data_IF_873193613647
#
_entry.id   IF_873193613647
#
_cell.length_a   1.000
_cell.length_b   1.000
_cell.length_c   1.000
_cell.angle_alpha   90.00
_cell.angle_beta   90.00
_cell.angle_gamma   90.00
#
_symmetry.space_group_name_H-M   'P 1'
#
loop_
_entity.id
_entity.type
_entity.pdbx_description
1 polymer ?
#
# COMPACT_ATOMS: atom_id res chain seq x y z
N UNK A 1 63.02 14.50 -0.29
CA UNK A 1 62.17 13.55 -0.31
C UNK A 1 61.55 13.02 1.13
N UNK A 2 62.27 13.00 2.36
CA UNK A 2 61.59 12.55 3.73
C UNK A 2 60.60 13.69 3.93
N UNK A 3 60.95 14.79 4.06
CA UNK A 3 59.99 15.70 4.50
C UNK A 3 58.42 16.33 3.99
N UNK A 4 58.55 15.72 2.54
CA UNK A 4 57.07 15.51 1.57
C UNK A 4 56.47 14.02 2.58
N UNK A 5 57.45 12.99 2.74
CA UNK A 5 56.32 12.15 3.70
C UNK A 5 55.39 12.25 4.33
N UNK A 6 56.37 13.17 5.39
CA UNK A 6 55.40 13.36 6.64
C UNK A 6 54.57 14.06 6.74
N UNK A 7 54.64 15.06 5.60
CA UNK A 7 53.14 15.49 5.44
C UNK A 7 51.94 14.92 5.01
N UNK A 8 52.31 13.93 4.20
CA UNK A 8 51.45 13.49 3.68
C UNK A 8 50.48 12.46 4.74
N UNK A 9 51.57 11.61 5.37
CA UNK A 9 51.49 10.85 6.51
C UNK A 9 50.47 11.39 7.57
N UNK A 10 50.85 12.82 7.98
CA UNK A 10 50.28 13.59 8.73
C UNK A 10 48.69 14.38 8.29
N UNK A 11 48.27 14.35 7.06
CA UNK A 11 46.88 14.72 6.62
C UNK A 11 46.35 13.69 6.14
N UNK A 12 46.91 12.42 5.92
CA UNK A 12 46.30 11.29 6.17
C UNK A 12 45.73 10.78 7.45
N UNK A 13 46.55 10.57 8.10
CA UNK A 13 45.92 10.32 9.61
C UNK A 13 44.96 10.94 10.63
N UNK A 14 44.83 12.57 10.14
CA UNK A 14 44.23 13.38 10.21
C UNK A 14 42.84 13.22 9.95
N UNK A 15 42.37 13.07 8.65
CA UNK A 15 41.19 12.74 7.94
C UNK A 15 40.44 11.40 8.32
N UNK A 16 41.80 10.28 8.72
CA UNK A 16 41.27 9.27 9.23
C UNK A 16 40.19 9.20 10.28
N UNK A 17 41.40 9.93 11.40
CA UNK A 17 40.54 10.26 12.51
C UNK A 17 39.73 11.24 12.95
N UNK A 18 39.51 12.03 12.22
CA UNK A 18 37.78 13.00 11.74
C UNK A 18 37.14 11.95 11.32
N UNK A 19 36.98 11.20 10.39
CA UNK A 19 36.25 9.98 10.43
C UNK A 19 35.80 9.00 11.20
N UNK A 20 36.76 8.77 11.88
CA UNK A 20 36.38 7.71 13.04
C UNK A 20 35.56 8.38 13.87
N UNK A 21 35.88 9.51 14.54
CA UNK A 21 35.59 10.33 15.23
C UNK A 21 33.77 10.84 15.01
N UNK A 22 33.60 10.98 13.61
CA UNK A 22 32.41 11.52 13.31
C UNK A 22 31.53 10.36 13.66
N UNK A 23 32.30 8.70 12.63
CA UNK A 23 31.29 7.65 12.77
C UNK A 23 31.08 7.08 14.27
N UNK A 24 31.70 7.40 15.17
CA UNK A 24 31.52 6.97 16.38
C UNK A 24 30.52 7.61 17.41
N UNK A 25 30.61 9.37 16.61
CA UNK A 25 29.67 10.31 17.05
C UNK A 25 28.39 10.02 16.82
N UNK A 26 28.01 9.46 15.01
CA UNK A 26 27.18 9.20 14.22
C UNK A 26 26.09 7.98 15.00
N UNK A 27 26.58 7.17 15.42
CA UNK A 27 26.66 5.64 15.97
C UNK A 27 25.84 5.97 17.74
N UNK A 28 26.07 7.00 18.22
CA UNK A 28 25.95 7.15 19.45
C UNK A 28 24.13 8.35 19.45
N UNK A 29 24.50 8.46 18.27
CA UNK A 29 23.48 9.69 18.07
C UNK A 29 22.22 9.19 17.64
N UNK A 30 22.19 8.03 17.35
CA UNK A 30 20.94 7.09 16.15
C UNK A 30 20.44 6.35 17.67
N UNK A 31 21.67 5.86 18.87
CA UNK A 31 20.99 5.11 19.92
C UNK A 31 20.74 5.86 21.12
N UNK A 32 20.90 6.88 20.92
CA UNK A 32 20.29 8.08 21.98
C UNK A 32 19.22 8.77 21.11
N UNK A 33 18.50 8.45 20.21
CA UNK A 33 17.71 9.25 19.33
C UNK A 33 16.20 9.55 20.39
N UNK A 34 15.64 8.37 20.53
CA UNK A 34 14.65 8.62 21.55
C UNK A 34 14.75 9.21 22.47
N UNK A 35 15.39 9.58 22.94
CA UNK A 35 15.90 10.61 23.90
C UNK A 35 15.45 11.83 24.10
N UNK A 36 15.86 12.57 22.75
CA UNK A 36 16.41 13.72 22.75
C UNK A 36 15.25 14.61 21.43
N UNK A 37 15.31 15.68 22.45
CA UNK A 37 13.65 16.39 21.55
C UNK A 37 13.87 16.61 20.10
N UNK A 38 12.94 16.32 19.99
CA UNK A 38 12.64 16.41 18.20
C UNK A 38 13.32 17.41 17.26
N UNK A 39 13.89 18.76 17.94
CA UNK A 39 14.83 19.53 16.93
C UNK A 39 15.98 18.71 17.15
N UNK A 40 17.01 18.67 18.24
CA UNK A 40 17.77 17.57 18.50
C UNK A 40 17.64 16.19 17.53
N UNK A 41 16.85 15.27 17.40
CA UNK A 41 16.91 14.40 16.70
C UNK A 41 17.10 14.85 15.10
N UNK A 42 16.26 15.88 14.90
CA UNK A 42 16.48 16.49 13.44
C UNK A 42 17.73 16.81 13.03
N UNK A 43 18.39 17.61 14.14
CA UNK A 43 19.85 17.74 13.92
C UNK A 43 21.35 16.54 13.80
N UNK A 44 20.99 15.81 14.83
CA UNK A 44 21.76 14.41 14.90
C UNK A 44 21.54 13.81 13.35
N UNK A 45 20.15 13.46 12.59
CA UNK A 45 20.14 13.12 11.37
C UNK A 45 21.00 13.61 10.20
N UNK A 46 20.41 15.32 9.98
CA UNK A 46 21.36 16.25 9.45
C UNK A 46 22.27 16.22 9.45
N UNK A 47 23.13 16.09 10.62
CA UNK A 47 24.54 15.67 10.56
C UNK A 47 24.96 14.31 10.12
N UNK A 48 24.52 13.66 10.62
CA UNK A 48 24.85 12.04 9.83
C UNK A 48 24.70 12.22 8.23
N UNK A 49 23.79 12.91 7.51
CA UNK A 49 23.71 13.04 6.56
C UNK A 49 24.87 13.70 5.67
N UNK A 50 25.09 14.79 6.68
CA UNK A 50 25.92 15.87 5.83
C UNK A 50 27.62 15.15 5.77
N UNK A 51 27.79 14.48 6.94
CA UNK A 51 28.99 13.85 6.65
C UNK A 51 28.94 12.53 5.86
N UNK A 52 28.07 12.10 5.20
CA UNK A 52 28.14 10.74 4.57
C UNK A 52 28.47 9.61 5.29
N UNK A 53 28.43 9.82 6.46
CA UNK A 53 28.76 8.38 7.48
C UNK A 53 27.69 7.37 7.46
N UNK A 54 27.58 6.41 6.42
CA UNK A 54 26.90 5.47 5.84
C UNK A 54 27.49 4.23 6.51
N UNK A 55 27.56 3.33 7.84
CA UNK A 55 28.62 2.62 8.09
C UNK A 55 27.66 1.29 8.79
N UNK A 56 27.89 0.01 8.99
CA UNK A 56 27.02 -1.00 9.47
C UNK A 56 26.34 -0.37 10.86
N UNK A 57 26.94 0.36 11.67
CA UNK A 57 26.34 0.87 12.65
C UNK A 57 25.29 1.65 12.73
N UNK A 58 25.42 2.44 11.48
CA UNK A 58 24.27 3.40 11.79
C UNK A 58 23.18 2.85 11.19
N UNK A 59 23.60 1.56 9.81
CA UNK A 59 22.22 1.13 9.55
C UNK A 59 21.80 0.40 11.03
N UNK A 60 22.48 0.05 11.64
CA UNK A 60 21.94 -1.28 12.89
C UNK A 60 21.08 0.12 13.42
N UNK A 61 21.79 1.00 13.92
CA UNK A 61 20.84 2.39 14.66
C UNK A 61 19.47 2.29 14.03
N UNK A 62 19.65 2.78 12.73
CA UNK A 62 18.13 3.11 11.76
C UNK A 62 17.55 2.02 11.65
N UNK A 63 18.26 0.52 11.70
CA UNK A 63 17.35 -0.59 11.82
C UNK A 63 16.10 -0.62 13.28
N UNK A 64 17.07 -0.24 14.28
CA UNK A 64 16.42 0.35 16.08
C UNK A 64 15.25 0.74 15.87
N UNK A 65 15.88 2.20 15.20
CA UNK A 65 14.79 3.51 15.15
C UNK A 65 13.65 2.98 14.09
N UNK A 66 13.78 2.22 13.33
CA UNK A 66 12.40 2.40 12.54
C UNK A 66 11.35 1.08 12.98
N UNK A 67 11.64 -0.16 13.80
CA UNK A 67 11.51 -0.90 14.64
C UNK A 67 10.66 -0.59 15.66
N UNK A 68 11.03 0.64 16.37
CA UNK A 68 10.79 0.84 17.22
C UNK A 68 9.20 2.26 17.31
N UNK A 69 9.76 2.75 15.74
CA UNK A 69 8.75 3.48 15.04
C UNK A 69 7.10 3.44 15.77
N UNK A 70 6.36 4.63 16.56
CA UNK A 70 4.74 4.21 16.10
C UNK A 70 3.77 5.57 15.89
N UNK A 71 2.87 5.59 16.39
CA UNK A 71 2.34 7.22 16.15
C UNK A 71 2.30 8.26 17.00
N UNK A 72 3.18 8.38 18.16
CA UNK A 72 3.73 8.79 18.73
C UNK A 72 5.26 9.37 17.84
N UNK A 73 5.84 8.63 17.01
CA UNK A 73 6.76 9.22 16.55
C UNK A 73 6.74 10.08 15.59
N UNK A 74 7.33 11.54 15.85
CA UNK A 74 7.58 12.67 14.55
C UNK A 74 7.66 12.26 13.28
N UNK A 75 6.86 12.79 12.17
CA UNK A 75 6.71 12.04 11.40
C UNK A 75 7.99 13.14 10.44
N UNK A 76 8.40 14.40 10.84
CA UNK A 76 9.68 14.71 10.15
C UNK A 76 10.96 14.24 10.78
N UNK A 77 10.74 13.75 11.49
CA UNK A 77 11.98 12.77 12.37
C UNK A 77 12.54 11.16 11.43
N UNK A 78 10.74 10.82 11.29
CA UNK A 78 10.62 9.50 10.18
C UNK A 78 11.89 9.77 9.01
N UNK A 79 10.77 10.72 8.39
CA UNK A 79 11.36 11.36 7.15
C UNK A 79 12.69 11.61 7.29
N UNK A 80 13.36 12.23 8.37
CA UNK A 80 15.17 12.76 8.23
C UNK A 80 15.57 11.26 8.26
N UNK A 81 15.22 10.41 9.14
CA UNK A 81 15.81 9.18 9.30
C UNK A 81 15.68 8.24 7.38
N UNK A 82 14.66 8.26 6.58
CA UNK A 82 14.32 8.12 5.26
C UNK A 82 15.33 8.56 5.02
N UNK A 83 15.46 10.03 4.65
CA UNK A 83 16.18 10.66 3.89
C UNK A 83 18.24 10.50 3.83
N UNK A 84 18.14 9.52 4.98
CA UNK A 84 19.57 8.66 5.03
C UNK A 84 19.61 7.80 4.39
N UNK A 85 18.37 6.96 4.04
CA UNK A 85 18.63 5.82 3.61
C UNK A 85 18.73 6.02 2.04
N UNK A 86 17.94 7.07 1.43
CA UNK A 86 17.99 7.54 -0.18
C UNK A 86 18.96 8.52 -0.21
N UNK A 87 19.98 8.55 0.70
CA UNK A 87 21.33 9.14 0.45
C UNK A 87 22.22 8.07 0.01
N UNK A 88 22.05 7.01 0.75
CA UNK A 88 22.75 5.84 0.26
C UNK A 88 22.45 4.92 -0.84
N UNK A 89 21.49 5.20 -1.67
CA UNK A 89 20.61 4.75 -2.16
C UNK A 89 20.37 2.87 -2.68
N UNK A 90 20.98 2.34 -3.63
CA UNK A 90 21.18 0.96 -3.36
C UNK A 90 22.65 0.30 -2.38
N UNK A 91 23.27 1.16 -1.96
CA UNK A 91 24.10 1.05 -0.02
C UNK A 91 23.34 0.28 0.52
N UNK A 92 21.78 1.17 0.93
CA UNK A 92 20.96 0.90 1.99
C UNK A 92 19.85 -0.24 1.43
N UNK A 93 19.81 -0.89 0.27
CA UNK A 93 19.05 -2.66 0.05
C UNK A 93 18.87 -3.15 1.24
N UNK A 94 19.64 -3.74 1.77
CA UNK A 94 19.33 -4.56 3.42
C UNK A 94 18.27 -3.60 4.25
N UNK A 95 17.93 -2.47 4.07
CA UNK A 95 16.82 -1.59 5.36
C UNK A 95 15.56 -2.06 4.05
N UNK A 96 15.69 -2.81 3.26
CA UNK A 96 14.53 -2.37 2.30
C UNK A 96 13.08 -3.51 2.85
N UNK A 97 13.91 -4.67 3.59
CA UNK A 97 12.50 -5.48 4.41
C UNK A 97 12.50 -4.85 5.55
N UNK A 98 13.02 -3.75 6.53
CA UNK A 98 12.66 -3.06 7.03
C UNK A 98 11.79 -1.95 7.46
N UNK A 99 11.70 -1.38 5.82
CA UNK A 99 10.78 -0.27 5.42
C UNK A 99 9.62 -1.04 5.08
N UNK A 100 9.75 -1.98 4.48
CA UNK A 100 8.44 -2.85 3.88
C UNK A 100 7.75 -3.05 4.43
N UNK A 101 7.78 -3.37 6.27
CA UNK A 101 7.06 -3.21 7.20
C UNK A 101 6.32 -2.19 7.80
N UNK A 102 6.52 -1.19 6.94
CA UNK A 102 6.03 -0.06 7.53
C UNK A 102 4.94 0.27 6.93
N UNK A 103 4.75 0.17 5.45
CA UNK A 103 3.71 0.19 4.67
C UNK A 103 2.36 -0.23 4.62
N UNK A 104 2.27 -1.14 5.58
CA UNK A 104 0.69 -1.83 5.93
C UNK A 104 -0.06 -0.70 6.91
N UNK A 105 -1.66 -0.53 6.28
CA UNK A 105 -1.97 0.28 6.72
C UNK A 105 -2.31 0.24 8.15
N UNK A 106 -1.97 -1.14 9.22
CA UNK A 106 -1.96 -1.21 10.28
C UNK A 106 -1.18 -0.91 11.13
N UNK A 107 0.30 -0.68 10.18
CA UNK A 107 1.49 -0.51 11.04
C UNK A 107 2.03 0.72 12.25
N UNK A 108 1.99 0.28 13.12
CA UNK A 108 2.19 0.95 14.49
C UNK A 108 2.41 2.58 14.36
N UNK A 109 3.10 2.91 13.38
CA UNK A 109 3.55 4.43 12.93
C UNK A 109 2.68 5.11 12.57
N UNK A 110 0.89 4.49 12.24
CA UNK A 110 0.21 5.23 11.74
C UNK A 110 -1.26 5.63 12.67
N UNK A 111 -0.95 4.66 13.87
CA UNK A 111 -2.06 4.59 14.67
C UNK A 111 -2.38 6.36 14.78
N UNK A 112 -3.40 6.75 15.81
CA UNK A 112 -3.60 8.07 16.32
C UNK A 112 -3.18 9.08 15.38
N UNK A 113 -2.79 9.01 14.68
CA UNK A 113 -2.32 9.80 13.55
C UNK A 113 -3.34 10.28 12.40
N UNK A 114 -3.26 11.25 11.93
CA UNK A 114 -4.29 12.43 10.85
C UNK A 114 -3.75 11.77 9.70
N UNK A 115 -5.07 11.38 8.31
CA UNK A 115 -5.11 11.26 7.53
C UNK A 115 -3.92 11.48 6.18
N UNK A 116 -3.49 12.49 6.71
CA UNK A 116 -2.64 13.32 5.37
C UNK A 116 -1.36 12.96 5.86
N UNK A 117 -0.70 13.12 7.45
CA UNK A 117 0.51 12.77 7.80
C UNK A 117 0.37 10.95 7.10
N UNK A 118 -0.49 10.25 7.67
CA UNK A 118 -0.40 8.68 7.13
C UNK A 118 0.27 8.79 5.38
N UNK A 119 -0.72 9.24 4.81
CA UNK A 119 -0.55 9.08 3.23
C UNK A 119 0.46 9.70 2.23
N UNK A 120 1.54 10.78 3.31
CA UNK A 120 2.54 11.73 3.33
C UNK A 120 3.76 10.77 3.82
N UNK A 121 3.52 9.68 4.56
CA UNK A 121 4.71 8.79 4.90
C UNK A 121 4.75 7.85 4.06
N UNK A 122 3.61 6.79 3.86
CA UNK A 122 3.57 6.03 2.88
C UNK A 122 3.62 6.38 1.85
N UNK A 123 3.94 7.27 1.19
CA UNK A 123 4.09 8.28 -0.09
C UNK A 123 5.65 8.26 0.06
N UNK A 124 6.04 8.39 1.06
CA UNK A 124 7.65 9.05 1.51
C UNK A 124 8.46 7.12 1.88
N UNK A 125 8.17 6.45 2.54
CA UNK A 125 8.48 5.03 2.56
C UNK A 125 8.39 4.37 1.40
N UNK A 126 7.11 4.42 0.02
CA UNK A 126 7.29 4.03 -1.11
C UNK A 126 8.63 4.46 -1.84
N UNK A 127 8.51 5.89 -2.08
CA UNK A 127 10.19 6.73 -2.68
C UNK A 127 10.94 5.98 -1.98
N UNK A 128 11.36 5.85 -0.94
CA UNK A 128 12.71 5.53 -0.33
C UNK A 128 12.89 3.78 -1.05
N UNK A 129 11.96 3.22 -0.78
CA UNK A 129 12.02 1.72 -1.23
C UNK A 129 12.59 1.82 -3.13
N UNK A 130 12.08 3.03 -3.94
CA UNK A 130 11.98 3.23 -4.98
C UNK A 130 13.46 3.61 -5.58
N UNK A 131 14.65 4.11 -4.70
CA UNK A 131 15.79 4.44 -4.38
C UNK A 131 16.55 3.00 -3.80
N UNK A 132 16.56 2.90 -3.13
CA UNK A 132 17.32 1.57 -1.78
C UNK A 132 16.85 -0.04 -2.74
N UNK A 133 16.09 -0.12 -3.29
CA UNK A 133 15.69 -1.39 -3.26
C UNK A 133 14.10 -1.85 -3.25
N UNK A 134 13.33 -2.08 -4.11
CA UNK A 134 11.96 -2.54 -3.51
C UNK A 134 11.90 -4.41 -3.60
N UNK A 135 11.49 -4.78 -1.85
CA UNK A 135 11.35 -5.70 -1.87
C UNK A 135 9.87 -6.61 -2.03
N UNK A 136 9.94 -7.93 -2.95
CA UNK A 136 9.08 -8.53 -3.00
C UNK A 136 8.00 -8.85 -1.61
N UNK A 137 8.28 -8.86 -0.40
CA UNK A 137 7.68 -8.34 0.71
C UNK A 137 6.65 -7.42 1.02
N UNK A 138 7.31 -6.40 -0.09
CA UNK A 138 6.43 -4.76 -0.03
C UNK A 138 5.17 -4.75 -1.52
N UNK A 139 5.58 -5.95 -2.43
CA UNK A 139 4.80 -5.97 -3.53
C UNK A 139 3.07 -5.96 -3.22
N UNK A 140 2.79 -6.56 -2.41
CA UNK A 140 1.34 -6.15 -1.94
C UNK A 140 0.71 -5.02 -1.89
N UNK A 141 1.71 -3.72 -1.06
CA UNK A 141 1.16 -2.64 -0.92
C UNK A 141 1.29 -1.85 -1.99
N UNK A 142 2.19 -2.15 -2.60
CA UNK A 142 2.19 -1.59 -4.20
C UNK A 142 1.12 -1.72 -4.78
N UNK A 143 0.16 -2.86 -4.68
CA UNK A 143 -0.99 -3.20 -5.79
C UNK A 143 -1.75 -2.42 -5.34
N UNK A 144 -2.12 -2.53 -3.69
CA UNK A 144 -3.39 -2.18 -3.14
C UNK A 144 -3.59 -0.55 -3.15
N UNK A 145 -2.07 -0.45 -3.35
CA UNK A 145 -2.34 1.48 -3.62
C UNK A 145 -2.69 1.80 -5.08
N UNK A 146 -1.76 1.10 -6.19
CA UNK A 146 -2.35 1.14 -7.57
C UNK A 146 -3.08 0.95 -8.43
N UNK A 147 -4.17 -0.47 -7.49
CA UNK A 147 -5.16 -0.83 -7.60
C UNK A 147 -6.60 -0.41 -7.65
N UNK A 148 -6.74 0.98 -6.49
CA UNK A 148 -7.81 1.30 -5.87
C UNK A 148 -7.99 2.81 -5.85
N UNK A 149 -7.29 3.56 -6.96
CA UNK A 149 -6.85 5.45 -7.26
C UNK A 149 -8.28 5.62 -7.62
N UNK A 150 -8.53 6.38 -7.31
CA UNK A 150 -9.70 7.47 -8.32
C UNK A 150 -9.19 8.91 -7.44
N UNK A 151 -10.30 10.08 -7.92
CA UNK A 151 -9.78 11.26 -8.26
C UNK A 151 -9.88 11.69 -6.60
N UNK A 152 -10.05 11.28 -5.55
CA UNK A 152 -9.87 11.49 -4.15
C UNK A 152 -8.70 11.01 -3.58
N UNK A 153 -8.01 10.31 -4.32
CA UNK A 153 -6.52 9.62 -3.56
C UNK A 153 -5.90 10.80 -3.35
N UNK A 154 -4.49 10.72 -2.39
CA UNK A 154 -3.67 11.93 -2.96
C UNK A 154 -3.02 11.60 -4.06
N UNK A 155 -2.69 12.94 -4.85
CA UNK A 155 -1.66 12.52 -6.01
C UNK A 155 0.35 12.08 -5.50
N UNK A 156 0.11 12.69 -4.47
CA UNK A 156 1.77 12.22 -3.36
C UNK A 156 1.78 10.73 -3.72
N UNK A 157 0.94 10.20 -3.33
CA UNK A 157 1.11 8.75 -2.58
C UNK A 157 0.95 8.02 -3.85
N UNK A 158 -0.40 8.20 -5.10
CA UNK A 158 0.00 7.75 -6.25
C UNK A 158 1.61 7.56 -6.85
N UNK A 159 2.12 9.11 -7.25
CA UNK A 159 3.19 9.45 -7.55
C UNK A 159 4.16 8.80 -7.35
N UNK A 160 4.29 8.84 -5.89
CA UNK A 160 5.21 7.50 -5.31
C UNK A 160 4.74 5.86 -6.01
N UNK A 161 4.13 5.85 -5.96
CA UNK A 161 3.93 4.38 -6.53
C UNK A 161 4.44 4.60 -7.86
N UNK A 162 3.60 4.90 -8.83
CA UNK A 162 4.32 5.26 -10.09
C UNK A 162 6.15 5.12 -10.19
N UNK A 163 6.73 5.97 -9.14
CA UNK A 163 8.68 5.87 -9.40
C UNK A 163 8.55 4.61 -8.54
N UNK A 164 7.88 4.03 -7.93
CA UNK A 164 8.49 2.35 -7.45
C UNK A 164 8.28 1.75 -8.33
N UNK A 165 7.18 1.87 -9.68
CA UNK A 165 7.07 0.70 -10.65
C UNK A 165 7.87 1.34 -11.39
N UNK A 166 8.41 2.31 -11.56
CA UNK A 166 9.60 2.54 -13.06
C UNK A 166 10.87 2.38 -12.15
N UNK A 167 11.11 2.26 -10.96
CA UNK A 167 12.64 1.54 -10.68
C UNK A 167 12.65 0.08 -10.53
N UNK A 168 11.43 -0.96 -10.91
CA UNK A 168 11.20 -2.47 -10.99
C UNK A 168 11.85 -2.76 -12.30
N UNK A 169 12.13 -1.72 -13.31
CA UNK A 169 12.36 -1.77 -14.61
C UNK A 169 11.56 -2.59 -15.29
N UNK A 170 12.09 -4.04 -16.23
CA UNK A 170 11.22 -4.68 -16.76
C UNK A 170 9.93 -6.03 -16.08
N UNK A 171 10.68 -5.97 -14.53
CA UNK A 171 10.11 -6.42 -13.18
C UNK A 171 8.66 -5.67 -13.12
N UNK A 172 8.85 -4.73 -14.02
CA UNK A 172 7.34 -3.26 -13.50
C UNK A 172 6.15 -3.34 -14.75
N UNK A 173 6.70 -4.49 -15.87
CA UNK A 173 5.49 -4.60 -17.16
C UNK A 173 4.43 -5.06 -16.74
N UNK A 174 3.97 -5.97 -15.70
CA UNK A 174 3.10 -6.08 -14.79
C UNK A 174 2.32 -5.25 -13.86
N UNK A 175 2.59 -3.90 -14.16
CA UNK A 175 1.56 -3.05 -13.58
C UNK A 175 1.38 -2.06 -14.98
N UNK A 176 1.20 -2.64 -16.20
CA UNK A 176 1.35 -1.33 -17.66
C UNK A 176 0.06 -1.34 -17.39
N UNK A 177 -1.01 -2.01 -17.39
CA UNK A 177 -2.54 -1.52 -17.28
C UNK A 177 -3.04 -0.92 -16.22
N UNK A 178 -2.42 -0.62 -14.97
CA UNK A 178 -2.46 0.38 -13.92
C UNK A 178 -2.16 1.38 -14.28
N UNK A 179 -0.95 1.27 -14.89
CA UNK A 179 0.10 2.50 -14.99
C UNK A 179 -1.03 3.53 -16.12
N UNK A 180 -1.79 2.24 -17.26
CA UNK A 180 -2.76 3.48 -18.22
C UNK A 180 -3.69 3.83 -17.72
N UNK A 181 -4.11 3.06 -16.61
CA UNK A 181 -5.56 3.41 -15.85
C UNK A 181 -5.12 5.15 -15.22
N UNK A 182 -4.32 5.08 -15.22
CA UNK A 182 -4.01 6.57 -14.37
C UNK A 182 -3.84 7.36 -15.30
N UNK A 183 -3.85 7.68 -16.47
CA UNK A 183 -3.42 8.29 -17.34
C UNK A 183 -4.60 8.75 -18.30
N UNK A 184 -5.90 8.32 -17.84
CA UNK A 184 -6.94 8.34 -18.25
C UNK A 184 -7.39 9.96 -17.65
N UNK A 185 -8.88 10.48 -17.83
CA UNK A 185 -9.59 11.00 -16.86
C UNK A 185 -9.92 11.01 -15.63
N UNK A 186 -9.41 10.01 -15.07
CA UNK A 186 -9.91 9.52 -13.92
C UNK A 186 -9.35 10.49 -12.41
N UNK A 187 -8.17 10.28 -12.65
CA UNK A 187 -7.09 11.13 -12.19
C UNK A 187 -7.28 12.38 -12.15
N UNK A 188 -6.74 13.51 -11.02
CA UNK A 188 -6.67 14.76 -10.91
C UNK A 188 -5.65 15.15 -11.35
N UNK A 189 -5.61 16.34 -12.09
CA UNK A 189 -3.87 17.44 -12.26
C UNK A 189 -3.47 18.25 -11.27
N UNK A 190 -3.62 17.22 -10.04
CA UNK A 190 -2.71 17.92 -8.80
C UNK A 190 -1.38 18.06 -8.76
N UNK A 191 -0.72 18.97 -9.11
CA UNK A 191 1.16 19.13 -8.78
C UNK A 191 1.21 17.90 -7.73
N UNK A 192 2.10 17.97 -7.59
CA UNK A 192 3.35 17.82 -6.57
C UNK A 192 4.59 17.38 -6.00
N UNK A 193 5.21 17.64 -5.37
CA UNK A 193 6.55 17.27 -5.15
C UNK A 193 6.92 15.74 -4.22
N UNK A 194 8.15 15.39 -4.57
CA UNK A 194 8.88 14.32 -3.92
C UNK A 194 9.69 14.21 -4.04
N UNK A 195 10.86 15.68 -4.09
CA UNK A 195 12.03 15.60 -3.65
C UNK A 195 12.34 15.50 -2.52
N UNK A 196 11.36 16.45 -1.29
CA UNK A 196 11.46 16.39 -0.12
C UNK A 196 10.40 15.92 0.57
N UNK A 197 10.16 15.53 1.83
CA UNK A 197 9.36 14.95 2.75
C UNK A 197 8.48 16.55 2.76
N UNK A 198 9.02 17.26 3.23
CA UNK A 198 8.39 18.56 4.05
C UNK A 198 7.90 19.76 2.27
N UNK A 199 7.34 20.02 2.51
CA UNK A 199 7.12 21.10 1.10
C UNK A 199 6.94 22.40 0.95
N UNK A 200 8.17 23.03 0.62
CA UNK A 200 8.77 24.33 0.66
C UNK A 200 8.20 24.94 -1.36
N UNK A 201 8.18 26.31 -1.29
CA UNK A 201 7.35 26.51 -2.36
C UNK A 201 8.56 27.91 -2.40
N UNK A 202 8.81 27.63 -4.02
CA UNK A 202 7.74 27.10 -5.36
C UNK A 202 8.28 25.48 -5.17
N UNK A 203 7.77 24.73 -5.68
CA UNK A 203 8.03 23.19 -5.35
C UNK A 203 9.05 22.80 -6.49
N UNK A 204 10.18 22.49 -5.59
CA UNK A 204 11.32 21.69 -6.75
C UNK A 204 10.45 20.72 -7.39
N UNK A 205 10.86 20.00 -8.61
CA UNK A 205 11.09 19.05 -9.21
C UNK A 205 9.09 19.09 -9.51
N UNK A 206 8.18 19.76 -9.67
CA UNK A 206 7.12 19.49 -9.47
C UNK A 206 6.21 18.45 -10.69
N UNK A 207 5.27 17.93 -10.59
CA UNK A 207 5.38 16.62 -11.76
C UNK A 207 3.56 16.47 -11.18
N UNK A 208 2.75 15.38 -11.96
CA UNK A 208 1.28 14.99 -11.57
C UNK A 208 1.70 13.64 -12.01
N UNK A 209 0.86 12.83 -11.53
CA UNK A 209 0.61 11.12 -11.14
C UNK A 209 0.54 11.03 -12.84
N UNK A 210 -0.24 11.59 -14.19
CA UNK A 210 -0.24 11.02 -15.03
C UNK A 210 1.50 11.42 -15.97
N UNK A 211 2.17 12.42 -15.13
CA UNK A 211 3.79 12.77 -15.65
C UNK A 211 4.20 11.46 -15.42
N UNK A 212 4.34 11.11 -13.98
CA UNK A 212 5.20 9.99 -13.39
C UNK A 212 4.79 8.85 -13.89
N UNK A 213 3.40 8.14 -14.46
CA UNK A 213 2.66 7.18 -14.89
C UNK A 213 3.72 6.82 -16.54
N UNK A 214 3.67 8.25 -16.93
CA UNK A 214 4.07 7.87 -18.51
C UNK A 214 5.63 7.99 -18.20
N UNK A 215 6.17 8.21 -17.14
CA UNK A 215 7.85 8.17 -16.83
C UNK A 215 8.26 6.36 -16.71
N UNK A 216 7.09 5.93 -15.76
CA UNK A 216 7.22 4.54 -15.14
C UNK A 216 7.13 3.61 -16.60
N UNK A 217 6.06 3.85 -17.76
CA UNK A 217 6.15 2.93 -18.44
C UNK A 217 7.08 3.51 -19.19
N UNK A 218 7.84 4.60 -19.48
CA UNK A 218 9.34 4.23 -20.17
C UNK A 218 10.00 3.32 -19.37
N UNK A 219 10.44 3.66 -17.75
CA UNK A 219 11.16 2.91 -17.33
C UNK A 219 10.94 1.29 -17.41
N UNK A 220 9.96 0.86 -17.34
CA UNK A 220 9.78 -0.25 -17.69
C UNK A 220 9.93 -1.05 -19.29
N UNK A 221 10.36 -0.34 -20.19
CA UNK A 221 10.88 -0.43 -21.19
C UNK A 221 9.43 -1.20 -22.24
N UNK A 222 9.69 -1.28 -23.39
CA UNK A 222 9.01 -1.95 -24.69
C UNK A 222 7.81 -2.69 -24.09
N UNK A 223 6.64 -1.95 -24.56
CA UNK A 223 5.50 -2.70 -24.06
C UNK A 223 4.18 -3.18 -25.25
N UNK A 224 4.48 -5.00 -25.32
CA UNK A 224 3.25 -5.31 -26.71
C UNK A 224 1.98 -4.63 -26.28
N UNK A 225 1.68 -3.82 -25.17
CA UNK A 225 0.06 -3.40 -25.14
C UNK A 225 -0.22 -2.89 -26.04
N UNK A 226 -1.05 -3.14 -26.83
CA UNK A 226 -1.73 -2.27 -27.66
C UNK A 226 -2.39 -0.89 -26.94
N UNK A 227 -3.08 -0.84 -25.91
CA UNK A 227 -3.85 -0.17 -25.60
C UNK A 227 -3.11 1.14 -25.00
N UNK A 228 -1.39 0.52 -23.99
CA UNK A 228 -0.34 1.66 -24.00
C UNK A 228 0.11 2.38 -24.96
N UNK A 229 -0.03 1.89 -26.05
CA UNK A 229 0.66 2.54 -27.57
C UNK A 229 -0.29 3.40 -28.16
N UNK A 230 -1.80 3.18 -27.99
CA UNK A 230 -2.63 3.91 -28.29
C UNK A 230 -3.12 4.61 -27.65
N UNK A 231 -2.72 5.31 -26.19
CA UNK A 231 -3.07 5.81 -25.54
C UNK A 231 -1.49 6.69 -25.37
N UNK A 232 -0.72 6.68 -25.07
CA UNK A 232 0.90 7.14 -25.59
C UNK A 232 0.78 7.75 -26.85
N UNK A 233 0.31 7.57 -28.26
CA UNK A 233 -0.40 7.94 -29.21
C UNK A 233 -0.83 9.51 -29.31
N UNK A 234 -2.11 9.14 -28.32
CA UNK A 234 -3.25 10.12 -28.43
C UNK A 234 -3.02 11.56 -27.60
N UNK A 235 -2.11 10.82 -26.86
CA UNK A 235 -1.71 12.07 -25.50
C UNK A 235 -0.69 13.11 -26.95
N UNK A 236 0.53 12.08 -26.96
CA UNK A 236 1.52 12.43 -27.98
C UNK A 236 1.41 13.58 -29.26
N UNK A 237 0.43 13.07 -30.07
CA UNK A 237 -0.35 13.74 -31.30
C UNK A 237 -1.64 14.92 -30.61
N UNK A 238 -1.67 14.73 -29.40
CA UNK A 238 -2.57 16.05 -28.37
C UNK A 238 -2.05 17.55 -29.43
N UNK A 239 -2.98 17.93 -30.25
CA UNK A 239 -2.47 19.71 -31.21
C UNK A 239 -2.43 20.54 -30.15
N UNK A 240 -1.43 21.49 -30.82
CA UNK A 240 -1.36 23.02 -29.44
C UNK A 240 -3.01 23.65 -29.02
N UNK A 241 -3.68 22.93 -29.22
CA UNK A 241 -5.61 23.55 -28.50
C UNK A 241 -5.75 22.35 -27.66
N UNK A 242 -4.78 20.90 -27.29
CA UNK A 242 -5.28 20.39 -26.17
C UNK A 242 -5.16 21.13 -24.98
N UNK A 243 -6.30 20.58 -23.89
CA UNK A 243 -6.25 21.65 -22.50
C UNK A 243 -4.62 20.33 -21.35
N UNK A 244 -4.55 19.33 -22.61
CA UNK A 244 -3.24 18.38 -21.50
C UNK A 244 -1.61 19.13 -20.97
N UNK A 245 -1.00 19.12 -20.09
CA UNK A 245 -0.15 19.57 -19.92
C UNK A 245 0.94 19.31 -20.58
N UNK A 246 1.43 20.60 -21.37
CA UNK A 246 2.30 19.83 -22.46
C UNK A 246 3.98 19.09 -21.55
N UNK A 247 4.07 19.10 -20.71
CA UNK A 247 5.19 18.05 -19.68
C UNK A 247 4.80 17.02 -19.97
N UNK A 248 3.34 16.80 -19.90
CA UNK A 248 2.67 15.02 -20.19
C UNK A 248 2.70 14.44 -21.44
N UNK A 249 2.75 15.65 -22.86
CA UNK A 249 2.67 15.68 -24.02
C UNK A 249 4.03 14.85 -24.53
N UNK A 250 5.12 16.06 -23.39
CA UNK A 250 6.60 16.04 -24.06
C UNK A 250 7.25 14.43 -23.54
N UNK A 251 6.22 14.32 -22.24
CA UNK A 251 6.86 12.72 -21.65
C UNK A 251 6.53 11.28 -22.54
N UNK A 252 4.97 11.74 -22.75
CA UNK A 252 4.56 10.49 -24.15
C UNK A 252 5.62 10.56 -25.13
N UNK A 253 6.04 11.64 -25.93
CA UNK A 253 7.27 11.28 -27.20
C UNK A 253 8.22 10.88 -26.94
N UNK A 254 9.20 11.00 -25.49
CA UNK A 254 9.87 10.58 -24.85
C UNK A 254 9.80 9.16 -24.85
N UNK A 255 8.55 8.66 -24.72
CA UNK A 255 8.60 7.27 -24.26
C UNK A 255 8.23 6.45 -25.48
N UNK A 256 7.48 6.98 -26.16
CA UNK A 256 7.25 6.65 -27.33
C UNK A 256 8.21 6.46 -28.56
N UNK A 257 9.56 7.29 -28.67
CA UNK A 257 10.90 7.26 -29.16
C UNK A 257 11.89 6.32 -28.27
N UNK A 258 11.50 5.88 -26.96
CA UNK A 258 12.09 5.22 -26.38
C UNK A 258 11.96 3.62 -27.16
N UNK A 259 10.38 3.13 -27.18
CA UNK A 259 9.85 2.11 -27.72
C UNK A 259 10.24 1.92 -29.18
N UNK A 260 10.10 2.61 -29.89
CA UNK A 260 10.72 2.60 -31.11
C UNK A 260 11.78 2.39 -31.61
N UNK A 261 12.84 2.48 -30.54
CA UNK A 261 14.66 2.33 -30.79
C UNK A 261 14.72 0.47 -30.22
N UNK A 262 13.99 0.03 -29.35
CA UNK A 262 13.80 -1.53 -29.05
C UNK A 262 13.48 -2.27 -29.78
N UNK A 263 14.44 -3.18 -29.94
CA UNK A 263 13.91 -4.14 -31.06
C UNK A 263 13.73 -5.15 -29.77
N UNK A 264 12.23 -5.23 -30.42
CA UNK A 264 10.99 -5.86 -29.80
C UNK A 264 11.32 -7.92 -29.52
N UNK A 265 12.37 -7.93 -29.02
CA UNK A 265 12.62 -9.62 -28.83
C UNK A 265 11.04 -9.71 -27.65
N UNK A 266 10.53 -10.78 -28.27
CA UNK A 266 9.29 -11.04 -27.53
C UNK A 266 10.04 -11.95 -26.38
N UNK A 267 9.88 -11.23 -25.05
CA UNK A 267 10.01 -11.67 -23.67
C UNK A 267 8.71 -12.14 -23.15
N UNK A 268 7.84 -13.42 -23.33
CA UNK A 268 7.09 -13.24 -22.97
C UNK A 268 7.32 -13.29 -20.72
N UNK A 269 6.71 -12.50 -20.51
CA UNK A 269 6.72 -12.16 -19.15
C UNK A 269 5.97 -12.97 -18.61
N UNK A 270 5.95 -14.05 -17.70
CA UNK A 270 4.94 -14.76 -17.12
C UNK A 270 4.00 -14.14 -16.29
N UNK A 271 2.74 -13.88 -15.90
CA UNK A 271 2.25 -13.09 -15.24
C UNK A 271 2.34 -13.82 -13.84
N UNK A 272 2.68 -13.02 -13.07
CA UNK A 272 3.13 -13.48 -12.18
C UNK A 272 1.83 -14.53 -11.40
N UNK A 273 1.47 -15.86 -10.46
CA UNK A 273 0.45 -16.38 -10.09
C UNK A 273 0.48 -16.30 -8.93
N UNK A 274 -0.73 -16.14 -8.15
CA UNK A 274 -0.97 -15.91 -6.71
C UNK A 274 -0.72 -15.44 -5.84
N UNK A 275 -0.40 -13.96 -5.60
CA UNK A 275 0.39 -13.30 -4.68
C UNK A 275 -0.57 -12.63 -4.08
N UNK A 276 -2.15 -12.51 -4.47
CA UNK A 276 -2.92 -12.14 -4.21
C UNK A 276 -3.89 -13.07 -3.07
N UNK A 277 -3.58 -14.14 -2.79
CA UNK A 277 -4.44 -15.08 -2.41
C UNK A 277 -3.75 -15.80 -1.29
N UNK A 278 -3.44 -16.04 0.07
CA UNK A 278 -2.82 -16.78 0.68
C UNK A 278 -3.09 -18.33 0.52
N UNK A 279 -1.49 -18.99 0.85
CA UNK A 279 -1.95 -20.26 1.10
C UNK A 279 -3.02 -20.90 1.71
N UNK A 280 -3.90 -21.81 1.07
CA UNK A 280 -4.88 -22.63 1.81
C UNK A 280 -4.22 -23.47 2.70
N UNK A 281 -5.11 -23.31 4.40
CA UNK A 281 -4.74 -23.70 5.50
C UNK A 281 -5.59 -25.22 5.25
N UNK A 282 -4.95 -26.36 5.54
CA UNK A 282 -5.41 -27.76 5.96
C UNK A 282 -6.41 -27.60 7.08
N UNK A 283 -7.12 -28.32 7.66
CA UNK A 283 -8.07 -28.58 9.20
C UNK A 283 -6.93 -28.25 9.96
N UNK A 284 -5.70 -28.62 10.26
CA UNK A 284 -5.28 -28.70 10.76
C UNK A 284 -4.15 -27.92 11.39
N UNK A 285 -3.98 -26.44 10.43
CA UNK A 285 -3.75 -25.48 10.48
C UNK A 285 -4.57 -24.27 10.59
N UNK A 286 -5.87 -25.05 10.37
CA UNK A 286 -6.70 -23.27 10.49
C UNK A 286 -7.00 -23.00 11.87
N UNK A 287 -6.62 -21.45 12.71
CA UNK A 287 -7.05 -21.09 13.36
C UNK A 287 -8.23 -20.49 13.69
N UNK A 288 -8.63 -21.34 14.62
CA UNK A 288 -9.94 -20.66 15.57
C UNK A 288 -10.24 -19.05 15.42
N UNK A 289 -11.31 -18.27 14.98
CA UNK A 289 -11.52 -16.93 15.18
C UNK A 289 -12.04 -16.96 16.86
N UNK A 290 -11.63 -16.57 17.94
CA UNK A 290 -11.93 -16.74 19.23
C UNK A 290 -12.84 -16.05 19.48
N UNK A 291 -13.36 -14.78 19.09
CA UNK A 291 -14.03 -13.26 19.57
C UNK A 291 -15.31 -13.46 18.28
N UNK A 292 -16.21 -14.50 17.97
CA UNK A 292 -17.28 -15.20 17.21
C UNK A 292 -18.44 -14.80 18.06
N UNK A 293 -18.36 -14.93 19.28
CA UNK A 293 -19.51 -14.49 20.50
C UNK A 293 -19.48 -13.11 20.58
N UNK A 294 -19.10 -12.76 19.67
CA UNK A 294 -19.51 -11.25 19.66
C UNK A 294 -21.21 -10.57 19.25
N UNK A 295 -21.59 -9.84 19.92
CA UNK A 295 -23.15 -9.36 19.04
C UNK A 295 -22.76 -8.24 17.81
N UNK A 296 -23.73 -8.54 16.89
CA UNK A 296 -23.75 -7.75 15.80
C UNK A 296 -25.61 -7.47 15.69
N UNK A 297 -25.46 -6.43 14.99
CA UNK A 297 -26.74 -5.80 14.09
C UNK A 297 -26.43 -5.64 13.00
N UNK A 298 -27.54 -6.48 12.31
CA UNK A 298 -27.93 -6.71 10.46
C UNK A 298 -28.36 -5.31 9.95
N UNK A 299 -28.36 -5.42 8.36
CA UNK A 299 -28.86 -4.34 7.98
C UNK A 299 -30.69 -4.33 8.33
N UNK A 300 -31.44 -5.36 8.52
CA UNK A 300 -32.47 -5.35 9.74
C UNK A 300 -32.70 -5.05 10.58
N UNK A 301 -31.79 -4.74 11.53
CA UNK A 301 -31.82 -4.30 12.48
C UNK A 301 -32.21 -5.22 13.61
N UNK A 302 -32.07 -6.18 13.45
CA UNK A 302 -31.77 -7.74 14.21
C UNK A 302 -30.71 -8.11 15.11
N UNK A 303 -30.75 -8.06 16.14
CA UNK A 303 -29.38 -8.78 16.79
C UNK A 303 -29.89 -10.16 17.12
N UNK A 304 -27.96 -10.06 16.57
CA UNK A 304 -27.46 -11.59 16.70
C UNK A 304 -25.93 -11.80 17.17
N UNK A 305 -26.20 -12.98 18.01
CA UNK A 305 -24.17 -13.53 18.10
C UNK A 305 -23.57 -13.81 16.62
N UNK A 306 -22.36 -14.02 16.44
CA UNK A 306 -21.56 -13.55 15.04
C UNK A 306 -21.25 -15.81 14.60
N UNK A 307 -21.27 -16.58 16.35
CA UNK A 307 -20.93 -17.67 15.99
C UNK A 307 -22.32 -18.49 15.75
N UNK A 308 -23.30 -17.73 15.67
CA UNK A 308 -24.49 -18.39 15.41
C UNK A 308 -24.76 -18.53 13.72
N UNK A 309 -24.14 -17.26 13.01
CA UNK A 309 -23.61 -17.32 11.80
C UNK A 309 -23.38 -17.62 10.98
N UNK A 310 -22.12 -18.13 11.49
CA UNK A 310 -20.69 -18.91 11.36
C UNK A 310 -20.71 -20.57 11.27
N UNK A 311 -21.94 -20.53 10.97
CA UNK A 311 -22.53 -22.39 10.81
C UNK A 311 -22.09 -22.60 9.26
N UNK A 312 -21.45 -22.21 8.61
CA UNK A 312 -21.30 -22.79 6.77
C UNK A 312 -20.32 -21.97 6.48
N UNK A 313 -19.43 -22.23 5.76
CA UNK A 313 -18.26 -21.79 5.10
C UNK A 313 -18.76 -20.23 4.82
N UNK A 314 -17.96 -19.05 5.07
CA UNK A 314 -18.42 -17.61 5.37
C UNK A 314 -17.15 -17.03 4.58
N UNK A 315 -17.63 -15.96 3.92
CA UNK A 315 -16.89 -14.85 3.44
C UNK A 315 -17.10 -13.50 4.05
N UNK A 316 -15.97 -12.98 4.73
CA UNK A 316 -16.28 -12.17 5.77
C UNK A 316 -15.38 -10.89 4.52
N UNK A 317 -15.79 -9.91 4.20
CA UNK A 317 -15.25 -8.41 3.93
C UNK A 317 -15.57 -7.24 4.35
N UNK A 318 -14.94 -6.53 4.47
CA UNK A 318 -15.23 -4.75 5.41
C UNK A 318 -15.58 -3.87 4.40
N UNK A 319 -16.29 -2.60 4.51
CA UNK A 319 -16.55 -1.66 4.13
C UNK A 319 -16.91 -0.42 5.40
N UNK A 320 -17.11 0.40 4.80
CA UNK A 320 -18.35 1.41 6.18
C UNK A 320 -18.95 2.40 5.02
N UNK A 321 -19.86 3.19 5.22
CA UNK A 321 -20.08 4.05 4.16
C UNK A 321 -19.63 5.12 4.24
N UNK A 322 -18.95 5.61 4.81
CA UNK A 322 -18.56 7.01 4.66
C UNK A 322 -17.16 6.90 3.78
N UNK A 323 -16.65 5.87 3.28
CA UNK A 323 -15.56 5.80 2.43
C UNK A 323 -15.63 6.86 1.16
N UNK A 324 -14.66 7.39 0.70
CA UNK A 324 -14.83 8.64 -0.15
C UNK A 324 -13.64 7.50 -1.39
N UNK A 325 -13.71 6.50 -1.10
CA UNK A 325 -12.94 5.47 -2.63
C UNK A 325 -13.57 4.73 -2.89
N UNK A 326 -14.16 5.20 -4.04
CA UNK A 326 -15.26 4.21 -4.90
C UNK A 326 -14.95 2.64 -5.46
N UNK A 327 -13.22 2.96 -5.47
CA UNK A 327 -12.37 1.89 -5.92
C UNK A 327 -11.96 0.84 -4.24
N UNK A 328 -12.59 1.41 -3.24
CA UNK A 328 -12.65 0.31 -2.28
C UNK A 328 -13.74 -0.09 -1.48
N UNK A 329 -14.44 1.02 -0.58
CA UNK A 329 -15.31 0.05 0.49
C UNK A 329 -16.73 -0.48 -0.76
N UNK A 330 -16.83 0.57 -2.04
CA UNK A 330 -17.91 0.81 -2.71
C UNK A 330 -17.58 -0.45 -3.71
N UNK A 331 -16.96 -0.23 -4.27
CA UNK A 331 -16.06 -2.04 -5.03
C UNK A 331 -16.05 -3.27 -4.55
N UNK A 332 -16.39 -3.14 -3.16
CA UNK A 332 -15.90 -4.52 -2.15
C UNK A 332 -17.44 -5.05 -2.10
N UNK A 333 -18.49 -4.03 -1.86
CA UNK A 333 -19.95 -4.58 -1.60
C UNK A 333 -20.24 -4.99 -3.65
N UNK A 334 -20.17 -3.99 -4.69
CA UNK A 334 -20.14 -4.61 -5.59
C UNK A 334 -19.32 -5.60 -6.50
N UNK A 335 -18.21 -6.37 -5.84
CA UNK A 335 -17.55 -7.33 -6.00
C UNK A 335 -18.48 -8.59 -5.29
N UNK A 336 -19.12 -8.52 -4.45
CA UNK A 336 -19.83 -9.43 -3.20
C UNK A 336 -21.20 -9.57 -3.75
N UNK A 337 -21.83 -8.53 -4.42
CA UNK A 337 -22.98 -8.42 -5.58
C UNK A 337 -22.42 -9.54 -7.13
N UNK A 338 -21.81 -8.94 -7.41
CA UNK A 338 -21.05 -9.65 -8.45
C UNK A 338 -20.95 -11.44 -7.93
N UNK A 339 -20.50 -11.84 -7.00
CA UNK A 339 -19.94 -13.02 -6.42
C UNK A 339 -21.33 -13.78 -6.48
N UNK A 340 -22.56 -13.23 -5.13
CA UNK A 340 -23.71 -13.53 -4.84
C UNK A 340 -24.47 -14.10 -6.52
N UNK A 341 -23.99 -13.59 -7.74
CA UNK A 341 -24.60 -13.65 -8.45
C UNK A 341 -24.45 -15.12 -9.32
N UNK A 342 -22.91 -14.86 -9.21
CA UNK A 342 -21.93 -16.40 -9.49
C UNK A 342 -22.41 -17.81 -8.92
N UNK A 343 -22.64 -17.38 -7.55
CA UNK A 343 -23.14 -18.56 -6.27
C UNK A 343 -24.02 -18.70 -6.94
N UNK A 344 -25.44 -17.83 -6.90
CA UNK A 344 -26.44 -18.47 -7.25
C UNK A 344 -27.18 -19.23 -8.62
N UNK A 345 -26.08 -18.65 -9.81
CA UNK A 345 -26.03 -19.58 -10.86
C UNK A 345 -25.87 -20.77 -10.78
N UNK A 346 -24.93 -21.05 -9.84
CA UNK A 346 -24.49 -22.61 -9.44
C UNK A 346 -24.92 -23.42 -8.10
N UNK A 347 -26.32 -22.90 -7.95
CA UNK A 347 -26.96 -23.29 -6.64
C UNK A 347 -26.20 -23.21 -5.13
N UNK A 348 -25.65 -22.53 -4.92
CA UNK A 348 -24.23 -22.31 -4.36
C UNK A 348 -24.69 -21.76 -3.28
N UNK A 349 -25.29 -20.62 -3.38
CA UNK A 349 -26.26 -19.30 -2.32
C UNK A 349 -26.66 -19.56 -1.32
N UNK A 350 -27.29 -21.08 -0.85
CA UNK A 350 -28.23 -21.63 0.13
C UNK A 350 -26.89 -22.12 1.38
N UNK A 351 -25.79 -22.40 0.56
CA UNK A 351 -25.18 -23.24 1.48
C UNK A 351 -23.82 -22.68 1.89
N UNK A 352 -23.48 -21.41 1.52
CA UNK A 352 -22.45 -20.27 2.04
C UNK A 352 -22.67 -19.07 2.70
N UNK A 353 -22.42 -18.27 3.54
CA UNK A 353 -22.23 -16.63 3.86
C UNK A 353 -21.60 -15.82 3.38
N UNK A 354 -22.22 -14.90 3.10
CA UNK A 354 -21.71 -13.74 2.85
C UNK A 354 -21.97 -12.47 4.05
N UNK A 355 -20.69 -12.14 4.44
CA UNK A 355 -20.58 -11.40 5.42
C UNK A 355 -19.97 -10.34 4.92
N UNK A 356 -20.39 -8.67 4.97
CA UNK A 356 -20.15 -7.45 5.14
C UNK A 356 -20.58 -6.68 6.07
N UNK A 357 -19.39 -6.36 6.62
CA UNK A 357 -19.08 -5.69 8.36
C UNK A 357 -18.34 -4.09 7.75
N UNK A 358 -19.06 -3.56 8.59
CA UNK A 358 -18.58 -1.95 9.21
C UNK A 358 -17.60 -1.97 9.55
N UNK A 359 -16.59 -0.99 9.11
CA UNK A 359 -14.85 -0.54 10.44
C UNK A 359 -15.43 0.29 11.13
N UNK A 360 -17.02 1.28 11.30
CA UNK A 360 -17.01 2.20 11.67
C UNK A 360 -18.65 2.06 12.37
N UNK A 361 -18.51 0.78 13.11
CA UNK A 361 -19.98 0.63 13.94
C UNK A 361 -20.58 1.69 14.60
N UNK A 362 -20.00 2.53 15.03
CA UNK A 362 -20.61 3.45 15.56
C UNK A 362 -21.16 4.26 14.96
N UNK A 363 -20.92 4.84 13.57
CA UNK A 363 -21.79 5.44 12.52
C UNK A 363 -22.31 4.74 11.78
N UNK A 364 -22.07 4.04 10.98
CA UNK A 364 -23.11 2.78 10.30
C UNK A 364 -23.94 2.05 11.31
N UNK A 365 -25.19 3.03 11.02
CA UNK A 365 -26.25 2.09 11.27
C UNK A 365 -27.30 1.05 10.63
N UNK A 366 -28.17 0.38 10.78
CA UNK A 366 -28.81 -0.98 9.78
C UNK A 366 -29.54 0.10 8.66
N UNK A 367 -29.96 0.98 8.61
CA UNK A 367 -30.41 1.85 7.58
C UNK A 367 -29.53 2.56 6.40
N UNK A 368 -28.08 3.09 6.68
CA UNK A 368 -27.15 2.94 6.18
C UNK A 368 -26.73 2.04 5.92
N UNK A 369 -26.39 1.11 6.05
CA UNK A 369 -25.51 -0.53 5.69
C UNK A 369 -26.67 -1.22 5.20
N UNK A 370 -28.13 -1.37 4.92
CA UNK A 370 -28.92 -1.70 4.24
C UNK A 370 -28.78 -1.05 2.81
N UNK A 371 -29.15 0.80 2.75
CA UNK A 371 -29.23 1.61 1.78
C UNK A 371 -27.89 1.42 0.83
N UNK A 372 -26.90 1.72 1.78
CA UNK A 372 -25.34 1.03 0.78
C UNK A 372 -24.86 -0.08 0.61
N UNK A 373 -25.82 -0.99 0.72
CA UNK A 373 -25.36 -2.43 -0.13
C UNK A 373 -26.20 -2.75 -0.86
N UNK A 374 -27.73 -2.31 -1.34
CA UNK A 374 -28.54 -2.00 -2.09
C UNK A 374 -27.84 -1.13 -3.18
N UNK A 375 -27.86 -0.14 -2.79
CA UNK A 375 -27.10 0.70 -4.05
C UNK A 375 -25.96 0.38 -4.89
N UNK A 376 -25.33 -0.92 -3.79
CA UNK A 376 -24.32 -1.29 -4.85
C UNK A 376 -24.76 -2.74 -5.57
N UNK A 377 -25.64 -3.36 -5.42
CA UNK A 377 -26.48 -4.14 -6.26
C UNK A 377 -26.16 -5.50 -5.14
N UNK A 378 -25.89 -5.27 -4.23
CA UNK A 378 -25.58 -6.35 -3.05
C UNK A 378 -27.09 -7.23 -2.33
N UNK A 379 -27.80 -8.25 -2.80
CA UNK A 379 -28.66 -8.56 -2.48
C UNK A 379 -29.19 -9.15 -0.87
N UNK A 380 -29.45 -8.56 0.07
CA UNK A 380 -29.47 -8.67 1.51
C UNK A 380 -30.57 -9.81 1.54
N UNK A 381 -30.07 -11.29 2.31
CA UNK A 381 -30.73 -12.06 2.71
C UNK A 381 -30.24 -12.94 3.95
N UNK A 382 -30.68 -13.97 4.38
CA UNK A 382 -30.29 -14.42 5.67
C UNK A 382 -28.82 -14.58 5.53
N UNK A 383 -28.37 -15.36 4.45
CA UNK A 383 -26.80 -15.86 3.54
C UNK A 383 -26.24 -14.92 3.12
N UNK A 384 -26.40 -13.57 2.94
CA UNK A 384 -25.70 -12.29 2.63
C UNK A 384 -26.23 -11.34 3.33
N UNK A 385 -25.26 -10.54 4.41
CA UNK A 385 -25.68 -9.96 5.31
C UNK A 385 -24.40 -8.77 5.38
N UNK A 386 -25.14 -7.37 5.52
CA UNK A 386 -24.00 -6.56 6.00
C UNK A 386 -24.21 -6.03 7.72
N UNK A 387 -23.93 -6.06 8.54
CA UNK A 387 -23.10 -6.11 9.71
C UNK A 387 -22.79 -5.17 10.29
N UNK A 388 -23.29 -4.83 11.76
CA UNK A 388 -22.26 -3.65 12.87
C UNK A 388 -21.85 -4.83 13.97
N UNK A 389 -20.77 -4.93 14.06
CA UNK A 389 -20.31 -5.80 15.57
C UNK A 389 -20.59 -4.62 16.83
N UNK A 390 -20.28 -5.24 17.51
CA UNK A 390 -20.68 -4.39 18.88
C UNK A 390 -19.35 -3.49 19.03
N UNK A 391 -19.54 -2.54 19.08
CA UNK A 391 -18.34 -1.37 19.15
C UNK A 391 -17.15 -1.58 20.19
N UNK A 392 -17.55 -1.85 21.26
CA UNK A 392 -16.17 -2.42 21.79
C UNK A 392 -15.12 -3.44 21.65
N UNK A 393 -15.47 -4.49 21.30
CA UNK A 393 -14.78 -6.10 20.78
C UNK A 393 -14.84 -6.30 18.99
N UNK A 394 -15.41 -4.88 18.63
CA UNK A 394 -15.12 -4.53 16.83
C UNK A 394 -13.62 -4.55 16.58
N UNK A 395 -12.88 -3.78 17.14
CA UNK A 395 -11.46 -3.49 17.36
C UNK A 395 -10.57 -4.83 16.98
N UNK A 396 -10.81 -5.87 18.23
CA UNK A 396 -10.34 -6.87 18.46
C UNK A 396 -10.61 -8.34 17.53
N UNK A 397 -11.76 -7.84 16.98
CA UNK A 397 -12.40 -8.63 16.25
C UNK A 397 -11.58 -8.57 14.61
N UNK A 398 -11.54 -7.57 14.39
CA UNK A 398 -10.54 -6.74 13.19
C UNK A 398 -9.34 -7.12 13.16
N UNK A 399 -8.72 -6.72 14.23
CA UNK A 399 -7.41 -7.22 14.66
C UNK A 399 -6.92 -8.73 14.28
N UNK A 400 -7.94 -9.81 14.68
CA UNK A 400 -7.64 -11.01 15.12
C UNK A 400 -7.88 -11.86 13.88
N UNK A 401 -8.51 -11.26 13.04
CA UNK A 401 -8.92 -11.62 11.39
C UNK A 401 -7.94 -11.08 10.50
N UNK A 402 -6.87 -10.33 11.30
CA UNK A 402 -5.52 -9.53 10.52
C UNK A 402 -5.72 -8.84 8.78
N UNK A 403 -7.35 -8.09 9.66
CA UNK A 403 -7.49 -7.19 8.33
C UNK A 403 -6.64 -5.99 8.37
N UNK A 404 -6.42 -5.30 6.99
CA UNK A 404 -5.32 -4.18 7.54
C UNK A 404 -6.15 -2.66 7.47
N UNK A 405 -6.46 -1.93 9.08
CA UNK A 405 -6.96 -1.26 8.65
C UNK A 405 -6.16 0.00 9.98
N UNK A 406 -6.38 1.11 9.58
CA UNK A 406 -5.78 1.75 10.56
C UNK A 406 -6.73 3.04 11.31
N UNK A 407 -7.07 3.47 12.58
CA UNK A 407 -7.85 3.92 12.92
C UNK A 407 -7.15 5.54 13.57
N UNK A 408 -8.10 6.62 13.84
CA UNK A 408 -7.88 7.06 14.08
C UNK A 408 -8.66 8.22 15.20
N UNK A 409 -8.84 8.48 16.25
CA UNK A 409 -10.05 8.61 17.03
C UNK A 409 -11.12 8.34 16.91
N UNK A 410 -11.30 6.46 16.95
CA UNK A 410 -12.12 6.11 16.52
C UNK A 410 -12.86 6.36 14.64
N UNK A 411 -12.19 7.17 13.82
CA UNK A 411 -12.05 7.09 12.32
C UNK A 411 -11.16 6.44 11.58
N UNK A 412 -11.64 5.35 10.60
CA UNK A 412 -11.05 5.39 9.84
C UNK A 412 -9.90 6.07 8.93
N UNK A 413 -8.46 5.79 9.11
CA UNK A 413 -7.80 6.73 8.46
C UNK A 413 -7.09 6.28 7.04
N UNK A 414 -7.09 4.99 6.84
CA UNK A 414 -6.43 4.31 6.06
C UNK A 414 -7.17 2.61 6.78
N UNK A 415 -7.15 2.05 5.11
CA UNK A 415 -7.39 0.12 5.06
C UNK A 415 -7.08 0.01 3.60
N UNK A 416 -7.00 -1.41 3.38
CA UNK A 416 -6.95 -2.13 2.77
C UNK A 416 -8.13 -2.76 2.20
N UNK A 417 -8.27 -3.41 0.58
CA UNK A 417 -9.45 -4.56 0.31
C UNK A 417 -9.41 -6.35 1.06
N UNK A 418 -9.71 -6.21 1.84
CA UNK A 418 -9.79 -7.49 1.46
C UNK A 418 -11.19 -8.74 1.85
N UNK A 419 -10.86 -9.78 1.48
CA UNK A 419 -12.17 -10.91 2.49
C UNK A 419 -10.69 -11.80 2.92
N UNK A 420 -11.86 -12.51 3.95
CA UNK A 420 -11.32 -13.51 4.88
C UNK A 420 -12.24 -14.80 4.45
N UNK A 421 -11.98 -16.03 4.27
CA UNK A 421 -12.72 -17.03 4.29
C UNK A 421 -12.43 -18.13 5.37
N UNK A 422 -13.81 -18.55 6.07
CA UNK A 422 -13.83 -19.28 7.34
C UNK A 422 -14.58 -20.39 6.73
N UNK A 423 -14.38 -21.76 7.74
CA UNK A 423 -14.80 -22.67 7.08
C UNK A 423 -16.37 -22.82 8.79
N UNK A 424 -16.45 -23.77 7.97
CA UNK A 424 -18.55 -24.05 9.50
C UNK A 424 -18.13 -23.88 11.03
N UNK A 425 -17.03 -23.95 11.45
CA UNK A 425 -16.19 -23.65 12.36
C UNK A 425 -15.84 -22.26 13.06
N UNK A 426 -15.67 -21.10 11.66
CA UNK A 426 -15.39 -20.20 12.43
C UNK A 426 -13.88 -20.11 12.17
N UNK A 427 -13.11 -21.46 12.02
CA UNK A 427 -11.61 -20.84 11.83
C UNK A 427 -11.03 -20.58 10.03
N UNK A 428 -10.04 -19.50 10.49
CA UNK A 428 -9.41 -18.97 9.16
C UNK A 428 -8.81 -20.11 8.13
N UNK A 429 -9.06 -20.02 7.02
CA UNK A 429 -8.99 -20.88 5.54
C UNK A 429 -7.68 -20.29 4.88
N UNK A 430 -8.26 -19.00 4.22
CA UNK A 430 -7.73 -18.50 3.58
C UNK A 430 -8.08 -16.59 3.73
N UNK A 431 -7.22 -16.14 3.32
CA UNK A 431 -7.03 -14.37 2.92
C UNK A 431 -7.52 -13.91 1.51
N UNK A 432 -7.77 -13.23 1.02
CA UNK A 432 -7.79 -12.22 -0.48
C UNK A 432 -7.55 -11.25 -0.36
N UNK A 433 -6.04 -10.76 -0.85
CA UNK A 433 -5.92 -9.26 -0.81
C UNK A 433 -6.05 -8.40 -2.32
N UNK A 434 -6.30 -7.39 -1.73
CA UNK A 434 -6.88 -6.14 -2.61
C UNK A 434 -8.29 -6.84 -3.44
N UNK A 435 -8.66 -5.82 -4.00
CA UNK A 435 -9.76 -6.16 -5.35
C UNK A 435 -9.11 -6.99 -6.49
N UNK A 436 -8.68 -7.44 -6.36
CA UNK A 436 -8.30 -8.64 -7.35
C UNK A 436 -8.63 -9.89 -7.05
N UNK A 437 -9.39 -10.37 -6.00
CA UNK A 437 -10.09 -11.56 -5.94
C UNK A 437 -11.06 -11.95 -6.84
N UNK A 438 -10.67 -12.52 -7.30
CA UNK A 438 -11.45 -13.63 -8.33
C UNK A 438 -12.57 -13.87 -8.20
N UNK A 439 -13.65 -14.02 -8.41
CA UNK A 439 -14.96 -14.21 -8.29
C UNK A 439 -15.17 -16.09 -8.21
N UNK A 440 -14.56 -16.11 -9.70
CA UNK A 440 -14.43 -17.42 -9.44
C UNK A 440 -13.09 -18.28 -9.04
N UNK A 441 -12.20 -17.60 -8.25
CA UNK A 441 -11.13 -18.64 -7.33
C UNK A 441 -11.93 -18.45 -5.96
N UNK A 442 -12.84 -17.84 -5.19
CA UNK A 442 -13.62 -17.59 -4.33
C UNK A 442 -14.62 -18.52 -4.39
N UNK A 443 -15.46 -18.44 -5.35
CA UNK A 443 -16.35 -19.48 -5.81
C UNK A 443 -15.73 -21.23 -6.10
N UNK A 444 -14.37 -21.28 -6.48
CA UNK A 444 -13.83 -22.51 -6.29
C UNK A 444 -13.22 -22.79 -4.77
N UNK A 445 -13.02 -22.18 -4.17
CA UNK A 445 -12.93 -21.92 -2.38
C UNK A 445 -13.62 -22.61 -1.77
N UNK A 446 -14.66 -22.02 -2.28
CA UNK A 446 -15.75 -22.28 -1.43
C UNK A 446 -16.74 -23.70 -1.67
N UNK A 447 -16.43 -24.12 -2.82
CA UNK A 447 -17.09 -25.53 -2.88
C UNK A 447 -16.35 -26.46 -2.77
N UNK A 448 -14.80 -26.26 -2.50
CA UNK A 448 -13.67 -26.85 -2.04
C UNK A 448 -14.22 -27.17 -0.56
N UNK A 449 -14.55 -26.17 0.40
CA UNK A 449 -15.42 -25.63 1.69
C UNK A 449 -15.86 -26.71 1.88
N UNK A 450 -17.36 -26.73 0.61
CA UNK A 450 -18.48 -27.44 1.61
C UNK A 450 -17.94 -29.36 0.75
N UNK A 451 -16.92 -29.55 0.41
CA UNK A 451 -16.71 -30.99 0.00
C UNK A 451 -16.11 -31.26 1.41
N UNK A 452 -14.83 -30.57 1.95
CA UNK A 452 -14.86 -30.43 3.37
C UNK A 452 -15.45 -30.77 4.34
N UNK A 453 -16.39 -30.39 4.31
CA UNK A 453 -17.48 -30.34 5.34
C UNK A 453 -18.89 -31.54 5.73
#
# INVERSE_FOLDING_TARGET
MLLVKHRLVSKVLTVWLTLIISSIASAQCLEEIDTLSVGKQLLCLKTIKSTGSFNTEVNAGLTRFFRKMDGKTNHRVVAGALDLLRAQGHSAQAMAEVLSQLLPHQAKLYQQRDKWYVLRLRAYIFLTLSEVGYPDSAVPMLIDTISHFDNRMSAVELGSVMRVVASLGARGQKFSDYLLDTIGDTVGEEEFSLSRYAVDFPREESTTVQIEAVRALRAIGASNNKRVMTALTSIAQAGSHSSLDPRLIHEAKLTLQHYGGLNTKNNHVQLIPTAYVSPWLLPEQRHAVHNLDINFTDHAGKKKILSNIVDRPTLVAFFYTRCQNAGKCSMTLTKLASLQKELQKQGLDKFVRLLAITYEPQYDNSLRLRRYAIDRGFKLSDNALTVRLDPDRHVKFVKEIENPVGYNAGWVNSHGVEATLLDSHGRLVRKYTSQYWLNETVTSDLKRLLLDS
#
